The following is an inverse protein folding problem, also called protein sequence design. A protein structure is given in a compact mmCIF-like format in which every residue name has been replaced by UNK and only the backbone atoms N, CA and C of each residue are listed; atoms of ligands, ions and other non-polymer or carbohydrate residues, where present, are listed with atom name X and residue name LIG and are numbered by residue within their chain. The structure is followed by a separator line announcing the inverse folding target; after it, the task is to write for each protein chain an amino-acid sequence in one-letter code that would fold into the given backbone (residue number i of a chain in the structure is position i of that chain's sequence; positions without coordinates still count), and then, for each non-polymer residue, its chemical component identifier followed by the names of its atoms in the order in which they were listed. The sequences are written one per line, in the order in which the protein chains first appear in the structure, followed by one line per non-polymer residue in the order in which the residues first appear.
data_IF_313980508582
#
_entry.id   IF_313980508582
#
_cell.length_a   1.000
_cell.length_b   1.000
_cell.length_c   1.000
_cell.angle_alpha   90.00
_cell.angle_beta   90.00
_cell.angle_gamma   90.00
#
_symmetry.space_group_name_H-M   'P 1'
#
loop_
_entity.id
_entity.type
_entity.pdbx_description
1 polymer ?
#
# COMPACT_ATOMS: atom_id res chain seq x y z
N UNK A 1 -6.56 2.74 17.45
CA UNK A 1 -5.38 3.99 17.18
C UNK A 1 -5.55 4.75 18.37
N UNK A 2 -6.81 5.46 18.51
CA UNK A 2 -7.37 6.68 19.19
C UNK A 2 -6.59 6.75 20.82
N UNK A 3 -6.47 5.53 20.60
CA UNK A 3 -5.92 5.38 22.48
C UNK A 3 -4.52 4.98 22.72
N UNK A 4 -3.83 5.02 21.24
CA UNK A 4 -2.15 5.08 21.09
C UNK A 4 -1.71 6.41 21.21
N UNK A 5 -2.67 7.21 20.72
CA UNK A 5 -1.83 8.97 20.45
C UNK A 5 -0.73 9.07 21.59
N UNK A 6 0.38 9.44 21.55
CA UNK A 6 0.93 10.16 22.73
C UNK A 6 2.15 9.01 22.82
N UNK A 7 1.72 7.95 22.69
CA UNK A 7 2.32 6.09 22.96
C UNK A 7 3.80 6.08 21.72
N UNK A 8 3.93 6.65 20.97
CA UNK A 8 5.03 6.70 20.56
C UNK A 8 6.30 6.57 20.87
N UNK A 9 7.41 5.80 20.70
CA UNK A 9 8.93 6.52 21.23
C UNK A 9 9.64 6.32 19.84
N UNK A 10 9.61 8.22 19.53
CA UNK A 10 10.00 8.72 18.19
C UNK A 10 11.74 8.23 18.39
N UNK A 11 12.48 8.25 18.90
CA UNK A 11 13.87 7.17 18.64
C UNK A 11 13.70 5.92 17.74
N UNK A 12 13.06 5.09 18.90
CA UNK A 12 12.60 3.68 17.80
C UNK A 12 11.77 4.54 16.66
N UNK A 13 10.94 4.61 16.41
CA UNK A 13 10.36 4.77 14.72
C UNK A 13 11.13 5.43 14.01
N UNK A 14 12.33 6.89 14.53
CA UNK A 14 13.00 7.12 13.61
C UNK A 14 14.01 5.45 12.71
N UNK A 15 14.68 4.71 14.38
CA UNK A 15 15.28 3.77 13.87
C UNK A 15 14.74 3.06 12.85
N UNK A 16 13.73 2.57 13.21
CA UNK A 16 12.55 1.30 12.62
C UNK A 16 12.40 2.38 10.75
N UNK A 17 11.89 3.81 10.92
CA UNK A 17 11.90 4.42 9.47
C UNK A 17 13.50 4.13 9.06
N UNK A 18 14.37 4.10 9.32
CA UNK A 18 15.74 4.45 8.74
C UNK A 18 15.93 2.61 8.76
N UNK A 19 15.64 1.59 8.68
CA UNK A 19 15.97 0.55 9.05
C UNK A 19 15.15 0.02 7.21
N UNK A 20 14.16 0.27 7.27
CA UNK A 20 13.16 0.56 6.41
C UNK A 20 13.48 0.67 5.09
N UNK A 21 14.14 2.18 5.15
CA UNK A 21 14.50 2.54 4.20
C UNK A 21 16.15 2.34 3.47
N UNK A 22 16.58 1.60 4.53
CA UNK A 22 17.77 1.23 4.55
C UNK A 22 17.88 -0.49 3.53
N UNK A 23 16.93 -1.02 3.92
CA UNK A 23 16.11 -2.50 2.93
C UNK A 23 15.87 -1.92 1.70
N UNK A 24 15.07 -0.97 1.30
CA UNK A 24 14.89 -0.82 0.00
C UNK A 24 16.37 -0.47 -0.77
N UNK A 25 16.94 0.37 0.10
CA UNK A 25 18.17 0.23 -0.60
C UNK A 25 19.33 -0.72 -1.02
N UNK A 26 19.28 -1.84 0.34
CA UNK A 26 20.28 -2.92 -0.29
C UNK A 26 19.38 -3.97 -0.96
N UNK A 27 18.28 -3.65 -1.54
CA UNK A 27 17.42 -4.49 -2.69
C UNK A 27 17.89 -3.82 -4.05
N UNK A 28 18.27 -2.97 -3.70
CA UNK A 28 18.36 -2.19 -5.22
C UNK A 28 17.47 -0.70 -5.57
N UNK A 29 16.43 -0.86 -4.98
CA UNK A 29 15.21 0.44 -5.32
C UNK A 29 16.46 1.63 -4.55
N UNK A 30 16.20 2.57 -5.15
CA UNK A 30 16.69 4.06 -4.99
C UNK A 30 15.39 4.77 -4.42
N UNK A 31 15.32 5.15 -3.09
CA UNK A 31 14.83 5.88 -2.21
C UNK A 31 15.08 7.30 -2.37
N UNK A 32 13.83 8.22 -2.54
CA UNK A 32 13.47 9.52 -2.29
C UNK A 32 12.68 10.05 -1.03
N UNK A 33 13.62 10.70 -0.25
CA UNK A 33 12.61 10.93 0.92
C UNK A 33 12.10 12.66 0.68
N UNK A 34 11.06 12.99 1.14
CA UNK A 34 10.14 13.63 1.18
C UNK A 34 10.37 14.14 2.51
N UNK A 35 10.40 15.46 2.77
CA UNK A 35 10.71 15.96 4.34
C UNK A 35 9.11 16.45 5.19
N UNK A 36 9.59 15.69 6.05
CA UNK A 36 7.85 15.88 7.05
C UNK A 36 7.56 17.05 7.41
N UNK A 37 6.46 17.42 7.60
CA UNK A 37 5.63 18.38 8.03
C UNK A 37 5.23 18.69 9.48
N UNK A 38 5.35 19.62 9.88
CA UNK A 38 4.96 19.91 11.01
C UNK A 38 3.62 19.65 11.59
N UNK A 39 2.94 18.94 12.16
CA UNK A 39 1.37 18.85 12.05
C UNK A 39 0.81 17.82 11.40
N UNK A 40 1.80 16.97 10.62
CA UNK A 40 1.46 15.98 9.81
C UNK A 40 1.97 14.70 10.15
N UNK A 41 1.84 13.96 11.53
CA UNK A 41 2.11 12.66 11.44
C UNK A 41 1.92 11.83 10.80
N UNK A 42 0.74 11.60 10.16
CA UNK A 42 1.02 10.52 9.06
C UNK A 42 1.15 10.91 8.09
N UNK A 43 1.96 11.58 7.72
CA UNK A 43 2.59 12.14 6.18
C UNK A 43 3.66 10.31 5.85
N UNK A 44 4.05 10.09 7.06
CA UNK A 44 4.89 8.86 6.80
C UNK A 44 4.16 7.75 6.36
N UNK A 45 2.93 7.58 6.36
CA UNK A 45 2.00 6.63 5.18
C UNK A 45 1.77 6.76 4.04
N UNK A 46 2.78 7.27 3.21
CA UNK A 46 2.76 7.49 1.85
C UNK A 46 2.36 7.11 0.96
N UNK A 47 1.97 5.70 1.21
CA UNK A 47 1.28 5.05 0.09
C UNK A 47 -0.38 5.72 -0.26
N UNK A 48 -0.22 6.35 0.81
CA UNK A 48 -2.25 7.04 0.87
C UNK A 48 -2.35 8.21 -0.44
N UNK A 49 -1.38 9.30 0.22
CA UNK A 49 -1.79 10.51 -0.59
C UNK A 49 -1.68 10.03 -2.60
N UNK A 50 -1.35 9.09 -3.08
CA UNK A 50 -1.45 9.27 -4.37
C UNK A 50 -1.34 7.65 -5.75
N UNK A 51 -1.99 7.77 -6.46
CA UNK A 51 -1.50 7.24 -7.30
C UNK A 51 -0.72 6.70 -8.72
N UNK A 52 0.63 6.75 -8.53
CA UNK A 52 1.41 7.23 -9.66
C UNK A 52 1.19 5.83 -10.88
N UNK A 53 1.16 6.18 -11.91
CA UNK A 53 1.42 5.28 -13.48
C UNK A 53 2.36 6.01 -14.47
N UNK A 54 2.86 4.82 -15.24
CA UNK A 54 3.65 5.33 -16.35
C UNK A 54 3.18 4.36 -17.17
N UNK A 55 2.71 5.28 -18.60
CA UNK A 55 1.76 4.96 -19.92
C UNK A 55 3.27 4.15 -20.22
N UNK A 56 2.46 3.58 -21.55
CA UNK A 56 3.66 3.02 -22.51
C UNK A 56 4.44 3.89 -23.28
N UNK A 57 3.92 5.10 -23.62
CA UNK A 57 4.84 6.16 -23.62
C UNK A 57 6.53 6.35 -22.79
N UNK A 58 6.53 6.47 -21.74
CA UNK A 58 7.14 6.52 -20.65
C UNK A 58 6.22 7.95 -19.83
N UNK A 59 5.31 8.27 -20.56
CA UNK A 59 5.18 9.44 -19.58
C UNK A 59 4.59 9.36 -18.45
N UNK A 60 4.68 10.09 -17.13
CA UNK A 60 4.38 9.74 -15.70
C UNK A 60 3.46 10.70 -15.58
N UNK A 61 2.56 9.82 -15.20
CA UNK A 61 0.71 10.41 -14.44
C UNK A 61 0.69 9.87 -12.83
N UNK A 62 0.32 10.64 -12.15
CA UNK A 62 -0.49 10.53 -10.80
C UNK A 62 -1.55 11.33 -10.45
N UNK A 63 -2.57 10.25 -10.13
CA UNK A 63 -3.91 10.44 -9.67
C UNK A 63 -3.57 11.01 -7.88
N UNK A 64 -4.09 12.23 -7.16
CA UNK A 64 -3.76 12.62 -6.47
C UNK A 64 -5.40 12.12 -5.18
N UNK A 65 -4.98 11.79 -4.30
CA UNK A 65 -5.78 11.34 -3.23
C UNK A 65 -6.89 12.17 -2.98
N UNK A 66 -8.11 11.75 -2.18
CA UNK A 66 -9.60 12.49 -1.63
C UNK A 66 -9.30 11.79 -0.33
N UNK A 67 -8.85 12.38 0.32
CA UNK A 67 -8.34 11.86 1.75
C UNK A 67 -9.74 11.54 2.76
N UNK A 68 -9.78 10.53 3.21
CA UNK A 68 -11.27 10.11 4.31
C UNK A 68 -11.02 10.89 5.73
N UNK A 69 -10.18 11.12 6.03
CA UNK A 69 -9.45 11.39 6.96
C UNK A 69 -9.44 13.22 6.79
N UNK A 70 -10.01 13.86 8.06
CA UNK A 70 -9.74 15.74 7.85
C UNK A 70 -8.03 16.04 8.25
N UNK A 71 -7.69 15.48 9.36
CA UNK A 71 -6.17 15.57 9.29
C UNK A 71 -5.31 15.19 9.00
N UNK A 72 -5.49 14.27 7.14
CA UNK A 72 -4.75 13.76 6.51
C UNK A 72 -4.91 14.99 5.37
N UNK A 73 -5.86 15.28 4.70
CA UNK A 73 -5.92 16.21 3.74
C UNK A 73 -4.90 17.06 3.45
N UNK A 74 -4.35 17.81 4.80
CA UNK A 74 -3.04 18.79 4.20
C UNK A 74 -1.60 18.13 3.38
N UNK A 75 -2.06 16.59 3.69
CA UNK A 75 -0.78 15.71 3.07
C UNK A 75 -0.33 15.99 1.97
N UNK A 76 -1.20 15.94 1.34
CA UNK A 76 -1.38 15.43 -0.29
C UNK A 76 -0.67 16.69 -1.21
N UNK A 77 -0.98 18.21 -0.68
CA UNK A 77 -0.13 19.57 -1.27
C UNK A 77 0.82 19.05 -1.35
N UNK A 78 1.74 18.30 -0.54
CA UNK A 78 3.42 17.99 -0.07
C UNK A 78 3.65 17.19 -1.35
N UNK A 79 2.68 15.89 -1.26
CA UNK A 79 2.98 14.99 -2.12
C UNK A 79 3.11 14.92 -3.79
N UNK A 80 1.99 15.97 -3.76
CA UNK A 80 1.50 16.78 -5.27
C UNK A 80 2.68 17.73 -5.79
N UNK A 81 3.32 18.66 -4.72
CA UNK A 81 4.54 19.31 -5.22
C UNK A 81 5.55 18.85 -5.55
N UNK A 82 6.13 17.66 -5.38
CA UNK A 82 6.82 16.94 -5.10
C UNK A 82 7.12 15.89 -6.45
N UNK A 83 5.71 15.81 -6.79
CA UNK A 83 5.27 14.87 -8.24
C UNK A 83 5.78 15.86 -9.11
N UNK A 84 4.94 17.27 -8.94
CA UNK A 84 5.18 18.26 -10.36
C UNK A 84 6.47 18.53 -10.21
N UNK A 85 7.42 18.72 -9.23
CA UNK A 85 9.02 18.65 -10.10
C UNK A 85 9.70 17.45 -10.16
N UNK A 86 9.25 16.28 -10.67
CA UNK A 86 9.23 15.62 -11.04
C UNK A 86 8.93 15.28 -12.25
N UNK A 87 8.00 15.61 -12.75
CA UNK A 87 7.55 15.82 -14.01
C UNK A 87 6.17 14.80 -14.33
N UNK A 88 5.68 14.95 -13.37
CA UNK A 88 4.38 14.05 -13.37
C UNK A 88 3.30 14.86 -13.86
N UNK A 89 2.48 14.15 -14.95
CA UNK A 89 1.10 15.00 -15.26
C UNK A 89 0.04 14.66 -13.91
N UNK A 90 -0.27 15.32 -13.22
CA UNK A 90 -1.29 15.85 -12.31
C UNK A 90 -3.38 15.34 -12.64
N UNK A 91 -3.66 13.95 -11.97
CA UNK A 91 -4.83 14.16 -12.21
C UNK A 91 -5.55 14.27 -10.80
N UNK A 92 -7.30 14.95 -11.34
CA UNK A 92 -7.85 14.66 -9.93
C UNK A 92 -9.63 13.85 -10.02
N UNK A 93 -9.70 13.30 -9.48
CA UNK A 93 -10.99 12.82 -9.05
C UNK A 93 -11.83 14.20 -9.12
N UNK A 94 -13.08 14.05 -9.24
CA UNK A 94 -14.40 14.36 -9.11
C UNK A 94 -15.12 14.61 -8.12
N UNK A 95 -14.73 15.34 -7.07
CA UNK A 95 -15.06 15.38 -5.66
C UNK A 95 -16.95 15.50 -5.54
N UNK A 96 -17.39 16.03 -6.17
CA UNK A 96 -18.92 15.80 -6.78
C UNK A 96 -19.40 14.58 -6.58
N UNK A 97 -18.51 13.46 -7.13
CA UNK A 97 -19.12 12.60 -7.50
C UNK A 97 -18.42 11.51 -6.95
N UNK A 98 -17.32 11.67 -6.18
CA UNK A 98 -16.21 10.66 -5.85
C UNK A 98 -16.20 10.98 -4.33
N UNK A 99 -16.54 10.68 -2.73
CA UNK A 99 -16.33 10.92 -1.89
C UNK A 99 -14.96 10.82 -1.05
N UNK A 100 -14.01 9.72 -1.36
CA UNK A 100 -13.14 9.24 -0.71
C UNK A 100 -12.11 8.37 -1.81
N UNK A 101 -11.29 8.66 -2.31
CA UNK A 101 -9.77 7.98 -2.08
C UNK A 101 -8.29 7.79 -1.91
N UNK A 102 -7.65 6.72 -1.38
CA UNK A 102 -6.36 6.74 -1.11
C UNK A 102 -5.91 6.22 -1.56
N UNK A 103 -5.26 6.44 -2.79
CA UNK A 103 -3.93 6.43 -3.38
C UNK A 103 -3.53 4.45 -3.67
N UNK A 104 -2.39 4.18 -3.46
CA UNK A 104 -1.93 3.30 -3.59
C UNK A 104 -1.98 1.96 -1.79
N UNK A 105 -3.11 2.73 -0.75
CA UNK A 105 -3.09 2.19 0.22
C UNK A 105 -4.56 1.07 -0.45
N UNK A 106 -4.62 1.70 -1.66
CA UNK A 106 -6.45 0.54 -1.96
C UNK A 106 -6.04 0.38 -3.35
N UNK A 107 -5.76 0.80 -4.22
CA UNK A 107 -4.93 0.54 -5.45
C UNK A 107 -3.41 0.36 -5.11
N UNK A 108 -3.64 -1.11 -5.87
CA UNK A 108 -2.23 -2.12 -6.09
C UNK A 108 -1.98 -2.21 -7.69
N UNK A 109 -0.85 -2.25 -7.92
CA UNK A 109 -0.88 -2.28 -8.98
C UNK A 109 0.08 -3.87 -9.39
N UNK A 110 -0.66 -4.82 -9.94
CA UNK A 110 -0.48 -5.82 -10.17
C UNK A 110 0.97 -6.31 -11.14
N UNK A 111 1.75 -6.52 -10.11
CA UNK A 111 3.06 -6.23 -10.71
C UNK A 111 3.76 -7.57 -12.00
N UNK A 112 3.98 -7.13 -12.96
CA UNK A 112 4.21 -8.05 -14.49
C UNK A 112 3.14 -8.03 -15.41
N UNK A 113 1.46 -7.42 -14.53
CA UNK A 113 0.51 -6.93 -15.36
C UNK A 113 0.07 -5.56 -15.47
N UNK A 114 -0.58 -5.17 -16.61
CA UNK A 114 -1.06 -4.07 -16.94
C UNK A 114 -2.49 -3.97 -16.32
N UNK A 115 -2.52 -4.15 -14.74
CA UNK A 115 -3.79 -4.25 -14.20
C UNK A 115 -3.95 -3.85 -12.60
N UNK A 116 -4.71 -3.48 -12.21
CA UNK A 116 -5.20 -2.20 -11.15
C UNK A 116 -6.00 -3.62 -10.25
N UNK A 117 -5.85 -3.35 -9.19
CA UNK A 117 -6.28 -4.23 -7.85
C UNK A 117 -6.87 -2.74 -7.48
N UNK A 118 -8.12 -2.53 -6.93
CA UNK A 118 -9.00 -1.99 -6.04
C UNK A 118 -9.78 -2.26 -4.93
N UNK A 119 -9.49 -1.66 -4.03
CA UNK A 119 -10.26 -2.00 -2.31
C UNK A 119 -11.25 -1.04 -2.01
N UNK A 120 -12.57 -1.30 -2.08
CA UNK A 120 -13.32 -0.45 -1.72
C UNK A 120 -14.31 -0.58 -0.37
N UNK A 121 -14.87 0.23 0.16
CA UNK A 121 -15.87 0.27 0.97
C UNK A 121 -15.71 0.62 2.75
N UNK A 122 -14.31 1.23 3.03
CA UNK A 122 -13.99 2.52 4.00
C UNK A 122 -13.44 3.15 3.67
N UNK A 123 -12.14 3.14 2.88
CA UNK A 123 -11.35 4.18 2.35
C UNK A 123 -11.37 5.07 1.28
N UNK A 124 -12.09 3.93 0.20
CA UNK A 124 -11.86 4.65 -1.16
C UNK A 124 -13.28 3.77 -1.47
N UNK A 125 -13.97 5.14 -2.27
CA UNK A 125 -15.42 4.91 -3.29
C UNK A 125 -15.11 4.08 -4.49
N UNK A 126 -16.25 2.96 -5.03
CA UNK A 126 -15.42 2.15 -6.05
C UNK A 126 -15.76 3.37 -7.22
N UNK A 127 -16.46 4.29 -7.48
CA UNK A 127 -16.54 5.04 -8.50
C UNK A 127 -15.60 5.42 -8.68
N UNK A 128 -13.82 5.94 -7.76
CA UNK A 128 -13.34 6.59 -8.39
C UNK A 128 -12.23 5.32 -9.30
N UNK A 129 -12.51 4.16 -9.45
CA UNK A 129 -12.25 3.17 -10.22
C UNK A 129 -12.25 3.22 -11.17
N UNK A 130 -13.57 3.66 -12.06
CA UNK A 130 -14.15 4.03 -13.36
C UNK A 130 -13.37 4.92 -13.65
N UNK A 131 -12.71 6.43 -13.27
CA UNK A 131 -12.40 7.34 -13.66
C UNK A 131 -10.96 6.52 -13.94
N UNK A 132 -10.43 6.34 -12.97
CA UNK A 132 -8.95 5.65 -13.17
C UNK A 132 -8.57 4.82 -14.12
N UNK A 133 -9.67 3.78 -14.23
CA UNK A 133 -9.52 2.93 -15.71
C UNK A 133 -9.20 3.60 -16.82
N UNK A 134 -10.30 4.66 -16.71
CA UNK A 134 -10.78 5.55 -18.16
C UNK A 134 -9.34 6.43 -18.60
N UNK A 135 -8.73 6.96 -17.77
CA UNK A 135 -7.63 7.57 -17.35
C UNK A 135 -6.48 6.99 -17.99
N UNK A 136 -6.52 5.95 -16.94
CA UNK A 136 -4.98 5.00 -17.29
C UNK A 136 -4.76 3.91 -18.48
N UNK A 137 -6.69 3.87 -19.00
CA UNK A 137 -7.03 2.84 -20.03
C UNK A 137 -5.97 1.35 -19.08
N UNK A 138 -6.38 1.14 -18.20
CA UNK A 138 -5.86 0.38 -17.54
C UNK A 138 -7.07 -0.68 -16.89
N UNK A 139 -7.48 -2.10 -16.93
CA UNK A 139 -8.54 -2.98 -16.47
C UNK A 139 -8.37 -3.12 -14.50
N UNK A 140 -9.79 -2.34 -14.20
CA UNK A 140 -9.73 -2.34 -12.68
C UNK A 140 -10.33 -3.65 -11.94
N UNK A 141 -9.74 -4.49 -11.27
CA UNK A 141 -10.80 -5.75 -10.29
C UNK A 141 -10.75 -4.90 -8.81
N UNK A 142 -12.27 -4.42 -8.87
CA UNK A 142 -12.63 -4.00 -7.19
C UNK A 142 -12.79 -4.77 -6.62
N UNK A 143 -12.33 -5.07 -5.10
CA UNK A 143 -12.54 -6.03 -4.03
C UNK A 143 -13.51 -5.10 -3.05
N UNK A 144 -14.32 -5.85 -2.91
CA UNK A 144 -15.13 -4.99 -1.55
C UNK A 144 -14.43 -5.55 -0.16
N UNK A 145 -13.54 -5.11 0.81
CA UNK A 145 -13.59 -5.40 2.02
C UNK A 145 -14.67 -5.46 2.81
N UNK A 146 -14.76 -5.91 3.62
CA UNK A 146 -15.89 -6.80 4.45
C UNK A 146 -15.34 -6.82 6.49
N UNK A 147 -14.19 -6.12 6.67
CA UNK A 147 -13.61 -6.79 7.69
C UNK A 147 -12.94 -5.70 8.07
N UNK A 148 -13.46 -4.45 8.88
CA UNK A 148 -12.98 -3.34 9.47
C UNK A 148 -11.65 -3.07 9.78
N UNK A 149 -11.31 -4.06 10.68
CA UNK A 149 -9.76 -3.60 11.04
C UNK A 149 -8.85 -3.68 9.51
N UNK A 150 -9.24 -4.25 8.17
CA UNK A 150 -8.47 -3.86 7.37
C UNK A 150 -8.64 -2.94 6.21
N UNK A 151 -8.75 -1.76 6.91
CA UNK A 151 -9.57 -0.46 6.23
C UNK A 151 -9.17 0.06 4.82
N UNK A 152 -7.97 -0.22 4.38
CA UNK A 152 -7.38 -0.64 3.00
C UNK A 152 -7.43 -1.90 2.71
N UNK A 153 -6.85 -2.13 0.91
CA UNK A 153 -6.47 -2.90 0.65
C UNK A 153 -5.05 -3.39 1.18
N UNK A 154 -3.68 -2.47 0.97
CA UNK A 154 -2.85 -2.87 1.37
C UNK A 154 -2.81 -3.59 2.91
N UNK A 155 -3.46 -3.29 3.79
CA UNK A 155 -3.52 -4.38 5.07
C UNK A 155 -3.84 -5.60 4.51
N UNK A 156 -4.45 -6.24 3.60
CA UNK A 156 -4.44 -7.33 3.57
C UNK A 156 -4.53 -7.64 2.02
N UNK A 157 -3.50 -7.11 1.16
CA UNK A 157 -3.54 -7.71 -0.21
C UNK A 157 -1.95 -6.95 -0.41
N UNK A 158 -0.48 -8.42 -0.24
CA UNK A 158 0.04 -8.12 -1.31
C UNK A 158 0.51 -8.64 -2.15
N UNK A 159 0.32 -7.97 -2.92
CA UNK A 159 1.07 -8.71 -4.62
C UNK A 159 2.82 -8.64 -4.63
N UNK A 160 3.23 -10.04 -5.09
CA UNK A 160 4.26 -10.10 -4.68
C UNK A 160 5.07 -10.66 -5.59
N UNK A 161 4.93 -11.14 -6.93
CA UNK A 161 4.80 -11.17 -7.86
C UNK A 161 3.74 -11.45 -9.48
N UNK A 162 4.11 -11.99 -10.50
CA UNK A 162 2.99 -11.84 -11.58
C UNK A 162 1.95 -13.42 -10.93
N UNK A 163 2.61 -13.98 -10.03
CA UNK A 163 1.71 -15.59 -9.77
C UNK A 163 1.10 -15.76 -8.83
N UNK A 164 2.26 -14.94 -7.82
CA UNK A 164 2.08 -15.26 -6.19
C UNK A 164 1.22 -13.26 -5.12
N UNK A 165 0.24 -13.97 -4.31
CA UNK A 165 -0.10 -12.85 -3.51
C UNK A 165 -0.09 -13.22 -2.30
N UNK A 166 -0.22 -12.66 -1.07
CA UNK A 166 -0.17 -12.75 -0.05
C UNK A 166 -1.59 -11.90 0.86
N UNK A 167 -2.60 -12.80 1.17
CA UNK A 167 -3.77 -12.01 1.73
C UNK A 167 -3.89 -12.91 2.97
N UNK A 168 -5.21 -12.03 3.77
CA UNK A 168 -5.99 -12.35 4.36
C UNK A 168 -7.02 -12.88 4.36
N UNK A 169 -7.77 -13.87 4.14
CA UNK A 169 -8.78 -13.71 3.51
C UNK A 169 -10.42 -13.92 3.66
N UNK A 170 -10.27 -13.46 5.17
CA UNK A 170 -11.32 -12.74 5.84
C UNK A 170 -11.63 -11.13 5.74
N UNK A 171 -10.89 -10.77 5.18
CA UNK A 171 -11.01 -9.48 4.88
C UNK A 171 -11.92 -9.06 3.23
N UNK A 172 -12.04 -10.24 2.73
CA UNK A 172 -12.90 -10.22 1.31
C UNK A 172 -14.25 -11.10 1.36
N UNK A 173 -15.05 -10.85 0.40
CA UNK A 173 -16.12 -11.14 -0.29
C UNK A 173 -15.91 -12.38 -0.42
N UNK A 174 -16.48 -13.74 -0.77
CA UNK A 174 -16.32 -14.81 -1.73
C UNK A 174 -16.00 -14.39 -3.30
N UNK A 175 -16.62 -13.60 -3.68
CA UNK A 175 -16.35 -12.84 -5.04
C UNK A 175 -15.32 -12.54 -5.01
N UNK A 176 -14.59 -11.93 -4.05
CA UNK A 176 -12.77 -11.04 -4.25
C UNK A 176 -12.54 -12.49 -3.97
N UNK A 177 -12.36 -13.15 -2.99
CA UNK A 177 -11.76 -14.42 -3.21
C UNK A 177 -11.32 -15.27 -4.19
N UNK A 178 -12.50 -15.57 -5.01
CA UNK A 178 -12.89 -15.82 -6.22
C UNK A 178 -11.75 -15.38 -7.42
N UNK A 179 -11.73 -14.31 -7.14
CA UNK A 179 -11.23 -13.36 -8.40
C UNK A 179 -9.87 -13.46 -8.02
N UNK A 180 -9.35 -13.48 -6.85
CA UNK A 180 -7.45 -13.42 -6.53
C UNK A 180 -7.06 -14.93 -6.93
N UNK A 181 -7.88 -15.84 -6.23
CA UNK A 181 -7.57 -16.97 -6.86
C UNK A 181 -7.63 -17.58 -8.22
N UNK A 182 -8.14 -16.76 -9.27
CA UNK A 182 -8.35 -17.12 -10.85
C UNK A 182 -7.06 -16.43 -11.14
N UNK A 183 -6.75 -15.09 -10.94
CA UNK A 183 -5.33 -14.32 -11.19
C UNK A 183 -4.38 -14.84 -10.80
N UNK A 184 -3.89 -15.45 -9.44
CA UNK A 184 -2.62 -16.19 -9.10
C UNK A 184 -2.34 -17.37 -8.87
N UNK A 185 -1.71 -17.52 -9.36
CA UNK A 185 -1.36 -19.16 -9.41
C UNK A 185 -1.29 -19.77 -8.08
N UNK A 186 -0.44 -18.56 -6.89
CA UNK A 186 0.02 -19.06 -5.28
C UNK A 186 -0.64 -18.02 -4.87
N UNK A 187 -1.13 -18.29 -3.60
CA UNK A 187 -2.08 -17.48 -2.82
C UNK A 187 -1.88 -17.95 -1.05
N UNK A 188 -0.84 -16.93 -0.81
CA UNK A 188 -0.66 -17.59 0.23
C UNK A 188 -1.24 -16.73 1.37
N UNK A 189 -1.63 -17.30 2.82
CA UNK A 189 -2.75 -16.77 3.69
C UNK A 189 -1.95 -16.67 4.97
N UNK A 190 -2.06 -15.30 5.60
CA UNK A 190 -1.55 -15.13 7.00
C UNK A 190 -2.28 -15.30 7.81
N UNK A 191 -2.21 -16.03 8.85
CA UNK A 191 -2.87 -16.66 10.15
C UNK A 191 -3.81 -14.87 10.43
N UNK A 192 -4.69 -14.91 11.79
CA UNK A 192 -5.69 -13.96 12.11
C UNK A 192 -4.29 -13.38 12.67
N UNK A 193 -3.78 -13.92 13.62
CA UNK A 193 -2.45 -13.24 14.48
C UNK A 193 -1.63 -12.38 13.56
N UNK A 194 -0.76 -13.03 12.66
CA UNK A 194 -0.27 -12.65 11.86
C UNK A 194 -0.48 -11.26 11.19
N UNK A 195 -1.99 -11.24 10.11
CA UNK A 195 -2.52 -10.42 9.78
C UNK A 195 -3.07 -9.49 10.35
N UNK A 196 -3.70 -9.70 11.99
CA UNK A 196 -4.29 -8.24 12.77
C UNK A 196 -3.17 -7.37 13.40
N UNK A 197 -2.49 -8.69 14.15
CA UNK A 197 -1.31 -7.79 15.18
C UNK A 197 -0.07 -7.61 14.33
N UNK A 198 0.86 -8.08 13.37
CA UNK A 198 1.64 -7.83 12.89
C UNK A 198 1.80 -7.45 11.54
N UNK A 199 0.47 -7.04 11.11
CA UNK A 199 0.37 -6.29 9.46
C UNK A 199 1.18 -7.45 8.87
N UNK A 200 1.15 -8.50 8.40
CA UNK A 200 1.64 -9.42 7.65
C UNK A 200 1.58 -8.96 6.06
N UNK A 201 0.48 -8.59 6.09
CA UNK A 201 0.35 -9.19 4.75
C UNK A 201 0.05 -6.94 4.04
N UNK A 202 0.68 -6.39 4.79
CA UNK A 202 0.88 -5.11 4.68
C UNK A 202 2.94 -5.13 4.08
N UNK A 203 3.28 -6.08 3.45
CA UNK A 203 4.51 -6.72 3.43
C UNK A 203 4.75 -5.60 1.67
N UNK A 204 5.81 -5.56 1.24
CA UNK A 204 6.39 -4.73 -0.11
C UNK A 204 7.65 -6.14 -0.81
N UNK A 205 6.98 -6.22 -1.65
CA UNK A 205 7.76 -6.83 -2.86
C UNK A 205 7.95 -6.15 -4.08
N UNK A 206 9.06 -5.43 -4.08
CA UNK A 206 9.68 -3.96 -4.92
C UNK A 206 10.16 -5.00 -6.33
N UNK A 207 10.35 -5.94 -6.11
CA UNK A 207 11.56 -6.42 -7.57
C UNK A 207 10.90 -7.71 -7.84
N UNK A 208 9.78 -8.38 -7.16
CA UNK A 208 9.36 -10.08 -7.62
C UNK A 208 9.91 -11.07 -6.93
N UNK A 209 10.82 -10.90 -5.78
CA UNK A 209 12.23 -11.49 -5.22
C UNK A 209 12.21 -10.76 -4.05
N UNK A 210 12.20 -9.87 -3.54
CA UNK A 210 13.08 -9.80 -1.94
C UNK A 210 11.53 -9.20 -1.23
N UNK A 211 11.04 -9.49 -0.24
CA UNK A 211 10.12 -9.35 0.35
C UNK A 211 10.22 -8.72 1.57
N UNK A 212 9.92 -7.40 1.59
CA UNK A 212 10.29 -6.84 3.15
C UNK A 212 9.02 -6.50 3.61
N UNK A 213 9.21 -7.43 5.19
CA UNK A 213 7.88 -7.56 6.02
C UNK A 213 8.18 -7.12 7.38
N UNK A 214 7.17 -7.15 7.89
CA UNK A 214 7.22 -6.71 9.60
C UNK A 214 8.06 -8.19 10.22
N UNK A 215 8.52 -7.56 11.14
CA UNK A 215 9.34 -9.28 11.95
C UNK A 215 8.36 -9.74 12.67
N UNK A 216 8.34 -11.14 13.14
CA UNK A 216 7.43 -11.66 13.96
C UNK A 216 7.03 -12.57 13.11
N UNK A 217 6.39 -12.29 11.59
CA UNK A 217 5.36 -13.36 10.72
C UNK A 217 5.99 -14.53 10.42
N UNK A 218 6.40 -15.48 10.96
CA UNK A 218 6.93 -16.67 11.70
C UNK A 218 6.54 -17.74 10.19
N UNK A 219 4.85 -17.93 10.19
CA UNK A 219 4.23 -18.95 9.40
C UNK A 219 4.25 -18.61 7.65
N UNK A 220 3.72 -16.91 7.92
CA UNK A 220 4.28 -16.51 6.81
C UNK A 220 5.57 -16.09 5.84
N UNK A 221 6.61 -15.88 6.64
CA UNK A 221 7.90 -15.72 6.27
C UNK A 221 8.50 -17.12 6.00
N UNK A 222 7.83 -18.59 6.26
CA UNK A 222 8.41 -20.15 6.08
C UNK A 222 7.83 -19.62 4.71
N UNK A 223 6.48 -19.62 4.34
CA UNK A 223 5.65 -19.69 3.47
C UNK A 223 6.03 -19.29 2.20
N UNK A 224 6.87 -17.99 2.33
CA UNK A 224 7.53 -16.93 1.45
C UNK A 224 8.81 -17.84 0.75
N UNK A 225 9.70 -18.26 1.95
CA UNK A 225 10.94 -18.91 1.65
C UNK A 225 10.77 -19.88 0.82
N UNK A 226 9.58 -20.75 1.39
CA UNK A 226 8.99 -21.87 0.50
C UNK A 226 9.28 -21.96 -1.03
N UNK A 227 8.27 -20.33 -1.15
CA UNK A 227 8.19 -20.54 -2.16
C UNK A 227 9.10 -19.83 -3.48
N UNK A 228 10.34 -19.67 -2.88
CA UNK A 228 11.07 -18.92 -3.28
C UNK A 228 11.75 -17.69 -3.32
N UNK A 229 10.62 -16.79 -2.32
CA UNK A 229 11.10 -15.42 -2.10
C UNK A 229 12.81 -15.30 -0.92
N UNK A 230 13.14 -14.06 -1.00
CA UNK A 230 14.11 -13.65 -0.13
C UNK A 230 12.89 -12.91 0.77
N UNK A 231 13.38 -13.61 2.23
CA UNK A 231 12.50 -12.57 2.91
C UNK A 231 13.75 -11.92 4.06
N UNK A 232 13.16 -10.22 4.22
CA UNK A 232 14.01 -9.31 4.71
C UNK A 232 12.61 -9.06 6.46
N UNK A 233 13.17 -9.34 7.31
CA UNK A 233 12.05 -8.83 8.46
C UNK A 233 12.61 -7.39 9.08
N UNK A 234 11.85 -6.67 9.22
CA UNK A 234 12.58 -5.18 9.99
C UNK A 234 10.82 -4.91 10.71
N UNK A 235 11.60 -4.42 12.10
CA UNK A 235 10.53 -3.83 13.00
C UNK A 235 9.92 -2.95 12.50
N UNK A 236 8.76 -2.32 12.74
CA UNK A 236 7.65 -1.51 12.47
C UNK A 236 6.74 -1.44 13.55
N UNK A 237 7.22 -1.49 15.38
CA UNK A 237 6.30 -1.54 15.91
C UNK A 237 5.90 -0.38 16.46
N UNK A 238 6.45 0.52 16.45
CA UNK A 238 5.82 1.95 16.46
C UNK A 238 4.93 2.55 15.43
N UNK A 239 4.94 2.36 14.44
CA UNK A 239 4.14 2.76 13.43
C UNK A 239 2.42 1.55 13.09
N UNK A 240 2.74 0.30 13.36
CA UNK A 240 1.55 -0.56 14.07
C UNK A 240 0.71 -0.11 14.80
N UNK A 241 1.37 0.89 15.95
CA UNK A 241 0.32 1.57 16.41
C UNK A 241 0.02 2.55 15.68
N UNK A 242 -0.44 2.95 14.98
CA UNK A 242 -0.86 4.39 14.64
C UNK A 242 -1.66 3.37 13.11
N UNK A 243 -1.36 2.15 13.13
CA UNK A 243 -2.41 1.17 11.72
C UNK A 243 -1.48 1.44 10.70
N UNK A 244 -0.06 1.32 10.23
CA UNK A 244 0.46 1.03 9.36
C UNK A 244 1.75 0.37 9.14
N UNK A 245 2.44 -0.45 8.61
CA UNK A 245 3.55 -1.34 8.52
C UNK A 245 4.74 -0.64 6.74
N UNK A 246 5.59 -1.66 6.77
CA UNK A 246 6.76 -1.70 5.51
C UNK A 246 5.52 -0.95 4.30
N UNK A 247 4.53 -1.51 3.82
CA UNK A 247 3.59 -0.96 2.40
C UNK A 247 3.10 0.72 2.06
N UNK A 248 2.70 0.88 3.58
CA UNK A 248 2.24 1.90 4.12
C UNK A 248 3.12 2.67 4.19
N UNK A 249 4.38 2.56 4.53
CA UNK A 249 5.52 3.14 4.72
C UNK A 249 6.20 4.42 3.41
N UNK A 250 5.72 3.62 2.35
CA UNK A 250 6.53 3.56 0.85
C UNK A 250 5.41 3.87 -0.01
N UNK A 251 6.25 4.84 -1.32
CA UNK A 251 5.11 4.56 -2.57
C UNK A 251 5.98 4.24 -3.46
N UNK A 252 5.75 3.19 -4.93
CA UNK A 252 6.37 2.70 -5.50
C UNK A 252 6.41 3.67 -6.42
N UNK A 253 7.45 4.01 -7.65
CA UNK A 253 7.52 4.82 -8.47
C UNK A 253 8.00 3.94 -9.34
N UNK A 254 7.37 4.02 -11.26
CA UNK A 254 8.17 3.08 -11.70
C UNK A 254 8.94 4.22 -12.90
#
# INVERSE_FOLDING_TARGET
MADQVGNVNTIEAQNEWDLVRSLFNQVGIKVHVIEDQEGLPDMVFCANQSLPYIDEDGKRHVFMSIMHADQRKDEVPYIEQWYRQHGYEIHYLDEDKINDFEGCGDAIWHTGKRLLWGGYGYRSSMEAYETISDTYDVPVIALKLVNESFYHLDTCLSVLDEHTALIYPEAFTDEGLKMINKLFNTVIHASKYEAEELFACNASCPDGRNVIIQQGCTDVNKNLRDNGFSVHEVSTYEYLKSGGSVFCMKMLLW
#
